data_IF_913566691306
#
_entry.id   IF_913566691306
#
_cell.length_a   1.000
_cell.length_b   1.000
_cell.length_c   1.000
_cell.angle_alpha   90.00
_cell.angle_beta   90.00
_cell.angle_gamma   90.00
#
_symmetry.space_group_name_H-M   'P 1'
#
loop_
_entity.id
_entity.type
_entity.pdbx_description
1 polymer ?
#
# COMPACT_ATOMS: atom_id res chain seq x y z
N UNK A 1 -3.68 14.36 7.72
CA UNK A 1 -2.56 13.74 6.38
C UNK A 1 -1.23 14.13 6.21
N UNK A 2 -0.23 13.41 6.38
CA UNK A 2 1.07 14.19 5.72
C UNK A 2 1.13 14.50 4.11
N UNK A 3 0.30 15.21 3.95
CA UNK A 3 0.25 15.18 2.36
C UNK A 3 1.39 16.38 1.18
N UNK A 4 2.24 16.90 2.49
CA UNK A 4 3.42 17.69 2.93
C UNK A 4 4.70 17.08 1.83
N UNK A 5 4.53 15.61 2.19
CA UNK A 5 5.62 14.82 1.84
C UNK A 5 5.29 13.54 1.27
N UNK A 6 3.86 12.90 1.57
CA UNK A 6 3.49 11.73 0.61
C UNK A 6 2.38 12.55 -0.42
N UNK A 7 2.54 12.35 -1.56
CA UNK A 7 1.32 12.78 -2.51
C UNK A 7 0.01 11.53 -2.72
N UNK A 8 -0.70 12.31 -2.45
CA UNK A 8 -2.03 11.53 -2.48
C UNK A 8 -1.92 10.36 -3.97
N UNK A 9 -1.31 11.02 -4.95
CA UNK A 9 -1.58 9.89 -6.32
C UNK A 9 -0.63 8.91 -5.64
N UNK A 10 0.27 8.71 -4.55
CA UNK A 10 1.30 7.65 -4.79
C UNK A 10 0.64 6.79 -3.76
N UNK A 11 -0.36 7.17 -2.98
CA UNK A 11 -0.67 6.29 -2.11
C UNK A 11 -2.44 5.66 -2.85
N UNK A 12 -3.01 6.50 -3.59
CA UNK A 12 -3.91 5.63 -4.34
C UNK A 12 -3.33 5.09 -5.62
N UNK A 13 -2.01 4.71 -5.97
CA UNK A 13 -1.91 3.89 -7.18
C UNK A 13 -1.99 4.75 -8.57
N UNK A 14 -1.75 5.49 -8.47
CA UNK A 14 -2.28 7.01 -9.60
C UNK A 14 -0.98 7.04 -10.86
N UNK A 15 -0.76 7.46 -11.30
CA UNK A 15 0.33 7.98 -12.35
C UNK A 15 1.48 9.13 -11.11
N UNK A 16 2.71 9.13 -11.02
CA UNK A 16 3.29 9.63 -10.33
C UNK A 16 4.42 9.87 -10.56
N UNK A 17 5.41 10.31 -10.11
CA UNK A 17 7.15 10.65 -10.46
C UNK A 17 7.94 9.42 -9.88
N UNK A 18 7.01 8.76 -8.55
CA UNK A 18 7.60 7.88 -7.82
C UNK A 18 8.87 8.34 -6.61
N UNK A 19 8.84 7.46 -6.20
CA UNK A 19 10.37 7.52 -4.82
C UNK A 19 11.20 6.32 -5.32
N UNK A 20 12.43 7.32 -5.47
CA UNK A 20 13.78 5.89 -5.35
C UNK A 20 14.37 6.16 -3.54
N UNK A 21 14.54 5.18 -3.33
CA UNK A 21 15.05 4.41 -2.11
C UNK A 21 16.45 5.02 -2.76
N UNK A 22 16.90 5.52 -1.66
CA UNK A 22 18.28 6.25 -1.63
C UNK A 22 19.52 5.07 -0.90
N UNK A 23 19.31 3.71 -0.57
CA UNK A 23 20.07 2.75 -0.20
C UNK A 23 20.04 1.78 -1.20
N UNK A 24 19.47 1.36 -1.91
CA UNK A 24 19.11 0.66 -2.93
C UNK A 24 18.94 1.24 -4.42
N UNK A 25 18.32 2.15 -4.45
CA UNK A 25 18.29 2.71 -6.26
C UNK A 25 17.07 2.16 -6.54
N UNK A 26 16.50 1.51 -6.23
CA UNK A 26 14.67 0.71 -6.26
C UNK A 26 14.31 1.96 -6.45
N UNK A 27 13.44 1.89 -7.32
CA UNK A 27 12.25 2.87 -7.71
C UNK A 27 10.62 2.54 -6.84
N UNK A 28 9.93 3.25 -6.28
CA UNK A 28 8.95 2.69 -6.26
C UNK A 28 7.38 3.71 -6.49
N UNK A 29 6.68 3.16 -7.52
CA UNK A 29 5.62 3.73 -8.07
C UNK A 29 4.34 4.03 -7.17
N UNK A 30 3.88 3.77 -6.02
CA UNK A 30 3.02 3.53 -4.95
C UNK A 30 3.50 3.25 -3.69
N UNK A 31 2.70 3.83 -2.78
CA UNK A 31 3.51 3.45 -1.54
C UNK A 31 3.05 2.33 -1.19
N UNK A 32 2.27 1.32 -1.71
CA UNK A 32 2.13 -0.13 -0.88
C UNK A 32 3.27 -0.99 -0.56
N UNK A 33 3.85 -1.15 -2.27
CA UNK A 33 5.06 -2.33 -2.42
C UNK A 33 6.30 -1.12 -1.65
N UNK A 34 6.11 -0.07 -1.72
CA UNK A 34 7.97 0.34 -0.48
C UNK A 34 7.26 0.27 1.38
N UNK A 35 5.99 0.25 1.21
CA UNK A 35 6.09 -0.26 2.90
C UNK A 35 6.06 -1.87 2.78
N UNK A 36 5.28 -2.50 1.75
CA UNK A 36 6.08 -3.98 1.74
C UNK A 36 7.35 -4.69 1.61
N UNK A 37 7.95 -3.79 0.50
CA UNK A 37 9.67 -4.03 0.72
C UNK A 37 10.43 -3.64 1.98
N UNK A 38 9.94 -2.68 2.57
CA UNK A 38 10.19 -2.02 4.27
C UNK A 38 10.44 -3.30 5.08
N UNK A 39 9.44 -4.31 4.52
CA UNK A 39 8.98 -4.96 5.76
C UNK A 39 9.96 -6.30 5.17
N UNK A 40 10.21 -6.43 3.89
CA UNK A 40 11.09 -7.37 3.29
C UNK A 40 12.88 -7.08 3.48
N UNK A 41 12.75 -5.89 3.59
CA UNK A 41 14.18 -4.99 4.21
C UNK A 41 14.85 -5.74 5.58
N UNK A 42 13.60 -5.73 6.55
CA UNK A 42 13.74 -6.02 7.80
C UNK A 42 14.18 -7.56 8.13
N UNK A 43 13.46 -8.21 6.97
CA UNK A 43 13.45 -9.41 7.32
C UNK A 43 14.51 -10.06 7.18
N UNK A 44 15.14 -9.23 5.35
CA UNK A 44 16.49 -9.61 4.86
C UNK A 44 18.03 -9.02 6.32
N UNK A 45 17.49 -8.30 6.60
CA UNK A 45 18.80 -8.14 7.72
C UNK A 45 18.78 -9.05 9.30
N UNK A 46 17.57 -9.45 9.53
CA UNK A 46 17.95 -10.94 10.42
C UNK A 46 17.98 -12.15 9.45
N UNK A 47 18.57 -11.98 8.10
CA UNK A 47 18.56 -13.10 7.16
C UNK A 47 17.46 -14.40 7.15
N UNK A 48 15.98 -13.85 7.22
CA UNK A 48 14.66 -14.54 7.06
C UNK A 48 14.35 -14.13 5.10
N UNK A 49 15.25 -14.74 4.61
CA UNK A 49 15.16 -14.28 3.09
C UNK A 49 14.35 -14.83 2.08
N UNK A 50 13.48 -15.55 2.68
CA UNK A 50 12.84 -16.80 2.50
C UNK A 50 11.00 -16.46 3.06
N UNK A 51 10.89 -15.77 3.65
CA UNK A 51 9.68 -15.88 4.43
C UNK A 51 8.74 -15.17 3.58
N UNK A 52 7.79 -15.86 3.50
CA UNK A 52 7.07 -14.95 2.77
C UNK A 52 5.77 -13.95 3.38
N UNK A 53 5.77 -12.52 2.87
CA UNK A 53 4.98 -12.04 3.49
C UNK A 53 3.25 -11.88 3.11
N UNK A 54 1.79 -12.03 3.42
CA UNK A 54 1.16 -11.86 3.37
C UNK A 54 0.27 -10.34 3.66
N UNK A 55 0.32 -9.33 3.05
CA UNK A 55 -0.74 -8.56 3.51
C UNK A 55 -2.15 -8.55 3.97
N UNK A 56 -2.30 -8.70 5.48
CA UNK A 56 -3.19 -9.21 6.11
C UNK A 56 -4.26 -8.33 6.51
N UNK A 57 -4.19 -7.24 5.88
CA UNK A 57 -5.15 -5.88 6.10
C UNK A 57 -4.74 -4.59 5.27
N UNK A 58 -5.49 -4.37 4.58
CA UNK A 58 -4.95 -2.74 3.47
C UNK A 58 -6.48 -2.86 3.09
N UNK A 59 -6.61 -1.51 3.34
CA UNK A 59 -7.92 -0.83 2.19
C UNK A 59 -7.87 0.66 2.60
N UNK A 60 -8.89 1.26 2.66
CA UNK A 60 -9.06 3.51 2.56
C UNK A 60 -10.56 3.26 3.06
N UNK A 61 -10.73 4.28 3.44
CA UNK A 61 -12.14 4.82 3.95
C UNK A 61 -12.60 5.71 3.47
N UNK A 62 -13.91 5.45 3.20
CA UNK A 62 -14.89 5.89 2.55
C UNK A 62 -15.48 7.49 3.34
N UNK A 63 -15.64 7.50 4.26
CA UNK A 63 -16.06 8.52 4.95
C UNK A 63 -15.15 8.56 6.25
N UNK A 64 -14.73 9.73 6.73
CA UNK A 64 -14.29 9.85 7.88
C UNK A 64 -15.00 11.47 8.74
N UNK A 65 -14.24 12.17 9.80
CA UNK A 65 -14.05 13.37 10.18
C UNK A 65 -13.92 13.97 9.65
N UNK A 66 -14.77 15.58 9.99
CA UNK A 66 -14.60 16.66 8.99
C UNK A 66 -13.18 17.72 8.35
N UNK A 67 -11.97 17.22 9.28
CA UNK A 67 -10.37 17.34 9.50
C UNK A 67 -9.94 15.91 8.81
N UNK A 68 -10.59 14.91 8.15
CA UNK A 68 -10.34 13.55 7.51
C UNK A 68 -10.22 13.57 6.27
N UNK A 69 -9.88 14.72 5.38
CA UNK A 69 -10.41 14.92 4.47
C UNK A 69 -9.72 14.01 3.05
N UNK A 70 -9.13 12.80 3.64
CA UNK A 70 -8.56 12.02 2.29
C UNK A 70 -9.76 10.91 2.73
N UNK A 71 -10.54 10.71 3.64
CA UNK A 71 -11.40 9.39 3.78
C UNK A 71 -12.82 9.65 2.86
N UNK A 72 -12.53 10.04 1.70
CA UNK A 72 -13.82 10.29 0.54
C UNK A 72 -13.84 8.68 0.20
N UNK A 73 -15.62 8.73 -0.49
CA UNK A 73 -15.87 7.62 -1.77
C UNK A 73 -14.84 7.28 -2.99
N UNK A 74 -14.43 8.46 -3.48
CA UNK A 74 -13.42 8.56 -4.75
C UNK A 74 -12.38 8.20 -4.39
N UNK A 75 -11.55 8.09 -3.49
CA UNK A 75 -10.70 7.81 -2.77
C UNK A 75 -10.36 6.35 -2.50
N UNK A 76 -11.73 6.03 -1.61
CA UNK A 76 -12.03 4.74 -1.21
C UNK A 76 -11.92 3.70 -2.84
N UNK A 77 -12.70 4.00 -3.33
CA UNK A 77 -12.29 3.35 -4.81
C UNK A 77 -11.52 2.91 -5.30
N UNK A 78 -10.68 4.17 -5.78
CA UNK A 78 -9.41 4.54 -6.27
C UNK A 78 -8.22 3.42 -5.50
N UNK A 79 -8.34 3.63 -4.47
CA UNK A 79 -7.44 2.70 -3.65
C UNK A 79 -7.26 1.48 -3.92
N UNK A 80 -9.14 1.30 -3.46
CA UNK A 80 -9.52 -0.63 -3.16
C UNK A 80 -9.08 -1.16 -5.16
N UNK A 81 -10.04 -0.48 -5.86
CA UNK A 81 -9.85 -0.96 -7.69
C UNK A 81 -8.50 -1.08 -8.00
N UNK A 82 -7.47 0.30 -7.63
CA UNK A 82 -6.11 -0.22 -8.19
C UNK A 82 -5.52 -1.15 -7.53
N UNK A 83 -5.55 -1.39 -6.14
CA UNK A 83 -5.12 -2.53 -5.77
C UNK A 83 -5.25 -3.77 -6.54
N UNK A 84 -6.76 -3.98 -6.38
CA UNK A 84 -6.83 -5.23 -7.13
C UNK A 84 -6.54 -5.31 -8.54
N UNK A 85 -6.36 -4.22 -9.35
CA UNK A 85 -5.91 -4.22 -10.55
C UNK A 85 -4.65 -4.81 -10.24
N UNK A 86 -3.60 -4.26 -9.55
CA UNK A 86 -2.15 -3.92 -9.38
C UNK A 86 -2.01 -5.83 -9.17
N UNK A 87 -2.03 -6.04 -7.97
CA UNK A 87 -2.24 -7.47 -7.55
C UNK A 87 -2.80 -8.41 -8.61
N UNK A 88 -3.62 -8.27 -9.52
CA UNK A 88 -4.14 -9.24 -10.84
C UNK A 88 -3.08 -9.28 -11.60
N UNK A 89 -2.39 -7.78 -11.51
CA UNK A 89 -1.25 -7.68 -12.76
C UNK A 89 -0.43 -8.55 -12.83
N UNK A 90 0.01 -9.84 -11.42
CA UNK A 90 0.50 -10.54 -11.03
C UNK A 90 2.17 -9.77 -10.68
N UNK A 91 3.49 -10.89 -10.66
CA UNK A 91 4.12 -10.15 -9.97
C UNK A 91 4.45 -9.55 -8.51
N UNK A 92 5.67 -9.34 -8.21
CA UNK A 92 5.62 -8.96 -6.48
C UNK A 92 6.01 -6.97 -6.77
N UNK A 93 6.92 -6.91 -6.06
CA UNK A 93 7.42 -5.64 -5.57
C UNK A 93 9.08 -5.48 -6.23
N UNK A 94 9.51 -4.02 -5.92
CA UNK A 94 10.74 -4.08 -6.40
C UNK A 94 12.17 -4.90 -6.26
N UNK A 95 11.28 -5.20 -4.62
CA UNK A 95 12.44 -6.15 -3.78
C UNK A 95 12.21 -7.75 -4.28
N UNK A 96 11.21 -7.67 -4.66
CA UNK A 96 10.87 -9.34 -4.51
C UNK A 96 10.15 -9.38 -5.79
N UNK A 97 9.99 -9.32 -7.08
CA UNK A 97 9.85 -8.82 -8.07
C UNK A 97 8.79 -10.28 -8.95
N UNK A 98 9.63 -12.08 -8.54
CA UNK A 98 9.01 -13.12 -8.88
C UNK A 98 8.04 -13.33 -7.70
N UNK A 99 8.08 -12.66 -6.61
CA UNK A 99 7.01 -13.50 -5.69
C UNK A 99 5.68 -12.79 -5.37
N UNK A 100 4.31 -13.18 -5.79
CA UNK A 100 2.82 -12.90 -5.98
C UNK A 100 2.77 -12.46 -4.74
N UNK A 101 2.06 -11.02 -4.76
CA UNK A 101 1.71 -10.24 -3.45
C UNK A 101 -0.05 -11.05 -3.18
N UNK A 102 0.42 -11.56 -1.68
CA UNK A 102 -1.57 -12.00 -1.22
C UNK A 102 -1.75 -10.39 -0.57
N UNK A 103 -2.41 -10.45 -0.76
CA UNK A 103 -3.43 -9.45 -0.24
C UNK A 103 -5.20 -9.97 0.52
N UNK A 104 -5.11 -9.22 1.47
CA UNK A 104 -6.96 -9.47 2.18
C UNK A 104 -7.36 -7.65 2.08
N UNK A 105 -8.40 -7.49 1.74
CA UNK A 105 -8.71 -6.57 1.62
C UNK A 105 -9.59 -5.98 3.19
N UNK A 106 -9.31 -4.70 3.77
CA UNK A 106 -10.24 -4.28 4.74
C UNK A 106 -11.21 -3.80 4.47
N UNK A 107 -11.94 -3.40 4.88
CA UNK A 107 -13.24 -4.90 5.18
C UNK A 107 -14.21 -4.91 3.88
N UNK A 108 -15.07 -6.33 4.14
CA UNK A 108 -15.84 -6.59 3.57
C UNK A 108 -17.31 -5.35 4.29
N UNK A 109 -17.72 -4.93 5.79
CA UNK A 109 -18.34 -4.00 5.75
C UNK A 109 -17.95 -2.35 6.89
N UNK A 110 -18.65 -2.19 6.95
CA UNK A 110 -18.53 -0.97 7.42
C UNK A 110 -18.78 -1.16 9.29
N UNK A 111 -17.65 -0.88 9.92
CA UNK A 111 -18.05 -1.50 11.39
C UNK A 111 -18.37 -0.01 12.58
N UNK A 112 -19.14 -0.34 12.46
CA UNK A 112 -20.13 1.49 13.45
C UNK A 112 -19.61 1.15 14.81
N UNK A 113 -19.34 0.15 15.34
CA UNK A 113 -18.52 -0.17 16.69
C UNK A 113 -17.15 -0.03 17.22
N UNK A 114 -16.32 0.55 16.14
CA UNK A 114 -15.08 0.75 16.49
C UNK A 114 -14.88 2.04 17.01
N UNK A 115 -14.26 1.88 18.04
CA UNK A 115 -13.68 2.77 19.18
C UNK A 115 -13.32 4.30 18.82
N UNK A 116 -12.27 4.35 18.16
CA UNK A 116 -11.66 5.58 17.52
C UNK A 116 -10.01 5.23 17.74
#
# INVERSE_FOLDING_TARGET
ANSRSISLDYALFRPNSGVVDSNNGLKYTNLFEAQLDAVYSALGRLNYNDIKVVVSETGWPSKGDANEVGAIEPNAAAYNGNLVQRVLAGGGTPVRPNNPIDVYLFALFNENQKPG
#
